data_IF_402286419709
#
_entry.id   IF_402286419709
#
_cell.length_a   1.000
_cell.length_b   1.000
_cell.length_c   1.000
_cell.angle_alpha   90.00
_cell.angle_beta   90.00
_cell.angle_gamma   90.00
#
_symmetry.space_group_name_H-M   'P 1'
#
loop_
_entity.id
_entity.type
_entity.pdbx_description
1 polymer ?
#
# COMPACT_ATOMS: atom_id res chain seq x y z
N UNK A 1 9.10 -24.40 4.29
CA UNK A 1 8.22 -23.07 4.38
C UNK A 1 8.27 -22.15 3.80
N UNK A 2 7.77 -20.98 3.79
CA UNK A 2 8.02 -19.85 3.09
C UNK A 2 8.08 -18.66 4.04
N UNK A 3 9.44 -18.23 3.38
CA UNK A 3 9.73 -16.82 4.06
C UNK A 3 9.35 -15.65 3.23
N UNK A 4 8.96 -14.72 3.92
CA UNK A 4 8.14 -13.38 3.47
C UNK A 4 8.96 -12.37 3.89
N UNK A 5 9.67 -11.40 3.10
CA UNK A 5 10.54 -10.23 3.09
C UNK A 5 9.70 -8.66 2.86
N UNK A 6 9.44 -7.97 3.27
CA UNK A 6 8.84 -6.33 3.36
C UNK A 6 10.07 -5.76 3.33
N UNK A 7 10.94 -5.40 2.45
CA UNK A 7 12.26 -4.22 2.90
C UNK A 7 11.82 -2.93 2.78
N UNK A 8 11.98 -2.03 3.70
CA UNK A 8 11.14 -0.97 3.25
C UNK A 8 12.79 0.10 3.59
N UNK A 9 12.71 1.41 3.28
CA UNK A 9 14.04 2.50 4.16
C UNK A 9 14.62 1.98 5.35
N UNK A 10 13.63 1.85 6.53
CA UNK A 10 14.11 2.14 7.67
C UNK A 10 13.94 0.51 8.26
N UNK A 11 13.44 -0.29 7.84
CA UNK A 11 12.82 -0.97 8.41
C UNK A 11 12.39 -2.73 7.74
N UNK A 12 12.65 -3.90 7.81
CA UNK A 12 11.84 -5.51 6.97
C UNK A 12 11.15 -5.87 8.31
N UNK A 13 9.76 -5.88 7.68
CA UNK A 13 8.94 -6.64 7.90
C UNK A 13 8.74 -8.00 7.30
N UNK A 14 8.90 -8.84 8.34
CA UNK A 14 8.92 -10.52 7.88
C UNK A 14 8.11 -11.20 8.31
N UNK A 15 7.90 -12.33 7.78
CA UNK A 15 7.14 -13.63 7.75
C UNK A 15 7.34 -14.84 7.47
N UNK A 16 6.88 -15.77 8.13
CA UNK A 16 6.94 -17.36 8.23
C UNK A 16 6.01 -18.36 7.92
N UNK A 17 5.67 -18.63 6.91
CA UNK A 17 4.31 -19.47 6.82
C UNK A 17 4.72 -20.48 6.20
N UNK A 18 3.14 -21.77 6.31
CA UNK A 18 3.81 -22.71 6.28
C UNK A 18 2.86 -23.13 4.78
N UNK A 19 2.60 -24.14 4.28
CA UNK A 19 1.89 -24.55 2.86
C UNK A 19 0.49 -24.52 2.41
N UNK A 20 0.08 -24.16 3.83
CA UNK A 20 -1.67 -23.56 4.47
C UNK A 20 -1.75 -22.37 4.67
N UNK A 21 -0.64 -21.35 4.67
CA UNK A 21 -0.60 -19.91 4.94
C UNK A 21 -0.90 -20.29 6.89
N UNK A 22 -0.74 -20.52 7.73
CA UNK A 22 -0.36 -20.62 8.81
C UNK A 22 0.77 -19.97 9.35
N UNK A 23 0.94 -18.96 10.21
CA UNK A 23 1.57 -17.75 10.53
C UNK A 23 2.13 -19.27 11.64
N UNK A 24 4.17 -19.32 11.54
CA UNK A 24 4.91 -20.01 12.23
C UNK A 24 5.73 -18.89 12.67
N UNK A 25 6.05 -17.30 12.41
CA UNK A 25 6.69 -16.95 12.79
C UNK A 25 6.31 -15.42 11.68
N UNK A 26 6.32 -13.92 12.76
CA UNK A 26 6.39 -12.89 11.95
C UNK A 26 6.98 -11.75 13.06
N UNK A 27 7.64 -10.71 12.45
CA UNK A 27 8.69 -9.76 13.33
C UNK A 27 8.45 -8.54 11.93
N UNK A 28 8.73 -7.53 12.96
CA UNK A 28 9.50 -6.07 12.28
C UNK A 28 11.21 -5.78 12.56
N UNK A 29 11.67 -5.63 12.30
CA UNK A 29 13.36 -5.26 12.31
C UNK A 29 13.24 -4.09 11.77
N UNK A 30 13.70 -2.96 12.43
CA UNK A 30 14.19 -2.13 12.38
C UNK A 30 15.29 -2.09 12.22
N UNK A 31 16.52 -1.48 11.59
CA UNK A 31 17.93 -1.36 11.16
C UNK A 31 18.51 -0.38 11.54
N UNK A 32 20.05 -0.36 12.03
CA UNK A 32 20.68 0.89 11.77
C UNK A 32 22.17 0.43 10.87
N UNK A 33 22.07 0.67 9.96
CA UNK A 33 23.16 -0.14 8.83
C UNK A 33 22.82 -0.76 7.51
N UNK A 34 23.36 -1.81 6.56
CA UNK A 34 22.58 -1.74 5.50
C UNK A 34 21.72 -2.92 5.93
N UNK A 35 20.62 -3.39 4.20
CA UNK A 35 19.63 -4.19 4.54
C UNK A 35 19.93 -5.38 4.44
N UNK A 36 21.07 -5.79 3.97
CA UNK A 36 22.53 -7.12 3.99
C UNK A 36 22.04 -7.46 5.33
N UNK A 37 22.47 -6.50 6.47
CA UNK A 37 22.74 -7.14 8.11
C UNK A 37 21.80 -7.19 8.27
N UNK A 38 20.32 -6.41 7.93
CA UNK A 38 18.55 -6.55 8.62
C UNK A 38 18.00 -8.15 7.73
N UNK A 39 18.25 -8.35 6.58
CA UNK A 39 18.43 -9.14 6.17
C UNK A 39 18.95 -10.84 7.19
N UNK A 40 20.02 -10.52 7.08
CA UNK A 40 21.03 -11.77 8.13
C UNK A 40 20.56 -11.89 9.44
N UNK A 41 19.70 -11.08 10.03
CA UNK A 41 19.08 -10.74 11.41
C UNK A 41 18.37 -11.81 11.54
N UNK A 42 16.96 -11.40 10.07
CA UNK A 42 15.61 -11.81 10.06
C UNK A 42 16.03 -13.51 10.15
N UNK A 43 17.20 -13.81 9.13
CA UNK A 43 17.54 -15.49 8.44
C UNK A 43 18.06 -16.29 10.01
N UNK A 44 18.45 -14.93 11.11
CA UNK A 44 18.89 -15.49 12.39
C UNK A 44 17.78 -15.82 13.77
N UNK A 45 17.03 -15.10 13.56
CA UNK A 45 15.77 -15.24 14.37
C UNK A 45 14.96 -16.08 13.76
N UNK A 46 14.94 -16.56 12.43
CA UNK A 46 13.65 -17.45 12.07
C UNK A 46 14.51 -18.75 12.42
N UNK A 47 15.84 -18.85 12.34
CA UNK A 47 17.01 -20.02 13.61
C UNK A 47 17.37 -20.44 12.21
N UNK A 48 16.65 -21.80 11.55
CA UNK A 48 16.75 -22.47 10.58
C UNK A 48 16.12 -22.05 9.37
N UNK A 49 17.34 -22.26 8.46
CA UNK A 49 17.13 -21.41 7.15
C UNK A 49 16.60 -22.75 5.79
N UNK A 50 17.23 -24.02 6.05
CA UNK A 50 17.00 -25.43 5.18
C UNK A 50 15.59 -25.48 5.75
N UNK A 51 14.42 -25.24 6.52
CA UNK A 51 12.92 -25.34 6.36
C UNK A 51 12.60 -24.40 5.26
N UNK A 52 12.86 -22.80 4.98
CA UNK A 52 12.55 -22.31 4.03
C UNK A 52 12.65 -23.13 2.36
N UNK A 53 11.38 -23.08 1.73
CA UNK A 53 11.17 -23.67 0.36
C UNK A 53 11.26 -22.70 -0.63
N UNK A 54 10.80 -21.32 -0.28
CA UNK A 54 10.64 -20.49 -1.09
C UNK A 54 11.14 -18.77 -0.27
N UNK A 55 11.19 -17.99 -0.82
CA UNK A 55 11.15 -16.48 -0.55
C UNK A 55 10.35 -15.43 -0.96
N UNK A 56 9.24 -15.13 -0.46
CA UNK A 56 8.23 -13.49 -1.33
C UNK A 56 8.85 -12.54 -0.99
N UNK A 57 9.43 -11.57 -1.99
CA UNK A 57 9.36 -10.58 -1.50
C UNK A 57 8.47 -9.31 -2.16
N UNK A 58 8.31 -8.05 -1.47
CA UNK A 58 6.98 -7.42 -2.13
C UNK A 58 8.26 -6.28 -2.78
N UNK A 59 7.86 -5.85 -3.88
CA UNK A 59 7.83 -5.15 -4.69
C UNK A 59 7.16 -4.19 -4.87
N UNK A 60 7.65 -2.90 -5.05
CA UNK A 60 6.73 -1.62 -4.83
C UNK A 60 6.32 -1.51 -6.51
N UNK A 61 6.98 -1.11 -7.24
CA UNK A 61 6.47 -0.99 -8.59
C UNK A 61 6.97 -2.12 -9.73
N UNK A 62 6.28 -2.35 -10.31
CA UNK A 62 7.13 -3.37 -11.70
C UNK A 62 6.64 -3.03 -13.00
N UNK A 63 6.20 -1.84 -13.46
CA UNK A 63 5.99 -1.31 -14.78
C UNK A 63 4.91 -1.55 -15.04
N UNK A 64 4.67 -1.48 -16.86
CA UNK A 64 3.84 -2.21 -17.21
C UNK A 64 4.19 -4.05 -17.16
N UNK A 65 5.23 -4.06 -17.16
CA UNK A 65 5.40 -5.74 -17.28
C UNK A 65 5.05 -6.62 -16.47
N UNK A 66 4.98 -6.20 -15.19
CA UNK A 66 4.53 -7.21 -13.99
C UNK A 66 3.32 -7.55 -13.48
N UNK A 67 2.46 -8.39 -14.26
CA UNK A 67 0.71 -8.28 -13.85
C UNK A 67 0.47 -9.33 -12.88
N UNK A 68 1.45 -10.14 -12.36
CA UNK A 68 1.75 -11.30 -11.24
C UNK A 68 2.60 -11.38 -10.91
N UNK A 69 2.40 -12.55 -9.58
CA UNK A 69 3.84 -12.67 -9.08
C UNK A 69 4.60 -13.64 -10.04
N UNK A 70 5.91 -13.26 -10.02
CA UNK A 70 7.08 -14.08 -11.13
C UNK A 70 8.34 -14.53 -10.14
N UNK A 71 8.92 -15.49 -10.45
CA UNK A 71 10.17 -16.03 -10.13
C UNK A 71 11.15 -15.12 -10.53
N UNK A 72 11.90 -14.58 -9.84
CA UNK A 72 13.11 -13.56 -9.84
C UNK A 72 14.21 -14.22 -10.38
N UNK A 73 14.38 -13.53 -11.39
CA UNK A 73 15.87 -14.05 -12.22
C UNK A 73 16.45 -12.75 -12.63
N UNK A 74 17.98 -12.67 -13.31
CA UNK A 74 18.72 -11.50 -13.56
C UNK A 74 17.57 -10.33 -14.57
N UNK A 75 17.16 -10.90 -15.55
CA UNK A 75 15.96 -10.04 -15.75
C UNK A 75 15.00 -9.62 -15.16
N UNK A 76 14.21 -9.98 -14.70
CA UNK A 76 13.41 -9.43 -13.43
C UNK A 76 14.13 -8.61 -12.47
N UNK A 77 15.30 -8.64 -11.84
CA UNK A 77 16.09 -7.82 -11.18
C UNK A 77 16.15 -6.32 -12.06
N UNK A 78 16.56 -6.55 -13.27
CA UNK A 78 16.95 -5.63 -14.09
C UNK A 78 15.65 -4.99 -14.37
N UNK A 79 14.75 -5.32 -15.09
CA UNK A 79 13.02 -4.38 -14.80
C UNK A 79 13.08 -3.74 -13.95
N UNK A 80 12.76 -4.53 -12.61
CA UNK A 80 12.24 -3.90 -11.72
C UNK A 80 13.54 -2.43 -11.10
N UNK A 81 15.23 -2.82 -11.59
CA UNK A 81 15.75 -1.37 -11.45
C UNK A 81 15.59 -0.26 -12.54
N UNK A 82 15.50 -0.43 -14.04
CA UNK A 82 14.39 0.46 -14.51
C UNK A 82 13.15 1.42 -14.00
N UNK A 83 12.56 0.87 -12.72
CA UNK A 83 11.24 0.89 -12.08
C UNK A 83 12.05 1.91 -11.26
N UNK A 84 12.97 2.00 -10.62
CA UNK A 84 13.06 2.72 -9.53
C UNK A 84 12.76 4.55 -10.16
N UNK A 85 13.01 4.78 -11.06
CA UNK A 85 12.47 6.37 -11.27
C UNK A 85 11.00 6.63 -11.05
N UNK A 86 10.39 5.28 -10.62
CA UNK A 86 8.83 5.07 -10.20
C UNK A 86 8.53 5.14 -9.12
N UNK A 87 9.61 4.62 -8.61
CA UNK A 87 9.69 4.61 -6.86
C UNK A 87 10.80 4.52 -6.30
N UNK A 88 11.22 5.34 -6.53
CA UNK A 88 12.94 5.87 -5.61
C UNK A 88 12.96 5.33 -4.19
N UNK A 89 12.05 5.77 -3.44
CA UNK A 89 12.19 5.81 -1.89
C UNK A 89 11.72 4.35 -1.73
N UNK A 90 11.18 3.06 -2.67
CA UNK A 90 11.07 1.97 -2.51
C UNK A 90 11.98 0.59 -3.35
N UNK A 91 11.49 1.15 -4.20
CA UNK A 91 12.58 -0.13 -5.33
C UNK A 91 14.00 -0.12 -5.01
N UNK A 92 14.96 0.38 -4.88
CA UNK A 92 16.06 0.03 -4.90
C UNK A 92 16.39 -0.31 -3.36
N UNK A 93 15.71 -0.56 -2.28
CA UNK A 93 15.28 -1.29 -1.28
C UNK A 93 14.84 -2.24 -0.90
N UNK A 94 13.79 -2.79 -1.87
CA UNK A 94 13.86 -4.09 -2.02
C UNK A 94 14.58 -4.71 -3.14
N UNK A 95 15.13 -4.41 -3.89
CA UNK A 95 16.24 -5.27 -5.14
C UNK A 95 17.70 -4.92 -4.17
N UNK A 96 17.80 -4.47 -2.80
CA UNK A 96 18.88 -4.63 -2.06
C UNK A 96 18.58 -5.65 -1.01
N UNK A 97 17.29 -5.77 -0.34
CA UNK A 97 16.70 -6.86 0.29
C UNK A 97 16.66 -8.05 -0.68
N UNK A 98 16.33 -8.32 -2.26
CA UNK A 98 16.48 -9.71 -2.70
C UNK A 98 17.21 -9.71 -2.80
N UNK A 99 18.34 -9.08 -3.24
CA UNK A 99 19.84 -9.79 -3.63
C UNK A 99 20.41 -10.30 -2.06
N UNK A 100 20.17 -9.56 -1.12
CA UNK A 100 20.67 -10.14 0.24
C UNK A 100 20.50 -11.63 0.56
N UNK A 101 19.21 -11.48 0.12
CA UNK A 101 18.23 -12.94 0.74
C UNK A 101 19.02 -14.13 -0.24
N UNK A 102 19.26 -13.73 -1.68
CA UNK A 102 19.41 -14.77 -2.27
C UNK A 102 21.13 -15.18 -2.19
N UNK A 103 22.11 -13.82 -1.43
CA UNK A 103 23.57 -14.70 -0.84
C UNK A 103 22.95 -16.04 0.07
N UNK A 104 21.95 -15.54 0.71
CA UNK A 104 22.10 -16.79 2.06
C UNK A 104 21.30 -17.83 1.41
N UNK A 105 20.15 -17.50 0.53
CA UNK A 105 19.36 -18.59 0.08
C UNK A 105 19.14 -18.95 -1.74
N UNK A 106 20.41 -18.86 -2.25
CA UNK A 106 20.47 -19.05 -3.47
C UNK A 106 19.67 -20.53 -4.36
N UNK A 107 19.90 -21.61 -3.49
CA UNK A 107 19.13 -22.85 -3.60
C UNK A 107 17.72 -22.51 -4.19
N UNK A 108 16.81 -21.75 -3.80
CA UNK A 108 15.38 -22.14 -3.38
C UNK A 108 14.82 -20.69 -4.29
N UNK A 109 13.47 -20.83 -4.89
CA UNK A 109 13.20 -19.64 -5.37
C UNK A 109 13.19 -18.69 -5.05
N UNK A 110 13.26 -17.56 -5.24
CA UNK A 110 12.80 -15.83 -5.19
C UNK A 110 11.37 -16.03 -5.60
N UNK A 111 10.50 -14.99 -5.20
CA UNK A 111 8.98 -14.61 -6.18
C UNK A 111 8.85 -13.23 -5.85
N UNK A 112 9.06 -12.21 -6.73
CA UNK A 112 8.33 -11.07 -6.76
C UNK A 112 7.11 -10.66 -6.60
N UNK A 113 6.32 -10.31 -5.56
CA UNK A 113 5.19 -9.78 -5.71
C UNK A 113 4.99 -8.65 -5.78
N UNK A 114 3.97 -7.90 -6.67
CA UNK A 114 4.12 -6.53 -6.75
C UNK A 114 3.03 -5.77 -6.26
N UNK A 115 2.73 -4.90 -5.57
CA UNK A 115 2.03 -3.51 -5.05
C UNK A 115 0.95 -3.67 -6.49
N UNK A 116 1.68 -3.15 -7.37
CA UNK A 116 0.67 -3.04 -8.66
C UNK A 116 0.49 -3.86 -9.60
N UNK A 117 0.68 -4.95 -9.37
CA UNK A 117 -0.17 -6.28 -9.84
C UNK A 117 -1.41 -6.07 -9.99
N UNK A 118 -1.71 -6.23 -8.80
CA UNK A 118 -3.46 -6.10 -8.33
C UNK A 118 -4.06 -5.38 -9.31
N UNK A 119 -3.81 -4.10 -10.08
CA UNK A 119 -4.52 -2.87 -10.60
C UNK A 119 -4.16 -3.22 -11.76
N UNK A 120 -3.41 -3.81 -12.07
CA UNK A 120 -3.10 -4.19 -13.40
C UNK A 120 -4.78 -4.54 -14.62
N UNK A 121 -5.56 -4.69 -13.81
CA UNK A 121 -6.81 -5.03 -14.44
C UNK A 121 -7.70 -3.77 -14.84
N UNK A 122 -7.21 -2.59 -14.28
CA UNK A 122 -8.27 -1.43 -13.94
C UNK A 122 -8.65 -1.56 -15.48
N UNK A 123 -10.23 -1.07 -15.61
CA UNK A 123 -10.67 -0.39 -16.75
C UNK A 123 -9.76 0.79 -17.43
N UNK A 124 -9.10 0.33 -18.41
CA UNK A 124 -8.62 1.90 -19.38
C UNK A 124 -9.32 3.13 -18.72
N UNK A 125 -10.53 3.55 -18.81
CA UNK A 125 -10.89 4.54 -18.24
C UNK A 125 -10.32 5.36 -17.28
N UNK A 126 -10.27 3.95 -16.11
CA UNK A 126 -9.46 4.36 -14.48
C UNK A 126 -8.18 4.27 -14.84
N UNK A 127 -7.40 3.92 -15.29
CA UNK A 127 -5.91 3.94 -15.90
C UNK A 127 -5.60 5.62 -16.65
N UNK A 128 -6.34 5.75 -17.42
CA UNK A 128 -5.66 6.91 -18.29
C UNK A 128 -5.93 8.10 -17.44
N UNK A 129 -4.72 8.79 -17.79
CA UNK A 129 -4.90 10.82 -17.33
C UNK A 129 -5.50 11.41 -18.74
N UNK A 130 -6.34 12.12 -18.20
CA UNK A 130 -6.81 13.74 -19.47
C UNK A 130 -5.67 14.57 -20.32
N UNK A 131 -5.07 13.64 -20.61
CA UNK A 131 -3.54 14.07 -21.23
C UNK A 131 -3.48 13.72 -22.31
N UNK A 132 -2.77 14.17 -23.60
CA UNK A 132 -1.93 13.31 -24.63
C UNK A 132 -1.94 12.06 -24.99
N UNK A 133 -2.79 11.31 -25.59
CA UNK A 133 -2.79 9.78 -25.89
C UNK A 133 -1.39 8.89 -25.86
N UNK A 134 -0.72 9.29 -26.83
CA UNK A 134 0.58 9.49 -26.99
C UNK A 134 1.17 9.23 -25.23
N UNK A 135 0.98 9.56 -24.17
CA UNK A 135 1.65 9.73 -23.05
C UNK A 135 1.02 8.06 -22.46
N UNK A 136 -0.24 7.84 -23.02
CA UNK A 136 -0.73 6.62 -22.79
C UNK A 136 -0.38 5.03 -23.19
N UNK A 137 0.27 5.77 -23.89
CA UNK A 137 1.22 4.32 -25.35
C UNK A 137 2.01 4.47 -24.38
N UNK A 138 3.46 5.52 -23.81
CA UNK A 138 4.68 5.16 -23.44
C UNK A 138 4.31 4.75 -21.94
N UNK A 139 3.16 4.37 -21.50
CA UNK A 139 2.99 3.78 -20.04
C UNK A 139 2.63 5.19 -19.20
N UNK A 140 2.57 6.05 -19.32
CA UNK A 140 2.23 7.24 -18.21
C UNK A 140 0.87 6.67 -17.74
N UNK A 141 0.07 5.84 -16.67
CA UNK A 141 -1.08 5.60 -16.75
C UNK A 141 -1.08 5.77 -14.93
N UNK A 142 -2.04 5.81 -14.49
CA UNK A 142 -2.56 5.00 -13.11
C UNK A 142 -2.56 3.31 -12.49
N UNK A 143 -1.31 3.03 -12.03
CA UNK A 143 -0.85 1.91 -11.45
C UNK A 143 -1.34 1.70 -10.18
N UNK A 144 -1.26 2.57 -9.68
CA UNK A 144 -2.47 2.11 -8.00
C UNK A 144 -1.07 1.25 -7.35
N UNK A 145 -1.55 1.31 -5.99
CA UNK A 145 -0.49 0.67 -4.58
C UNK A 145 -1.45 0.39 -3.76
N UNK A 146 -0.76 -0.46 -3.14
CA UNK A 146 -0.84 -1.12 -1.55
C UNK A 146 -2.05 -2.31 -2.47
N UNK A 147 -1.99 -3.07 -3.50
CA UNK A 147 -2.19 -4.13 -3.86
C UNK A 147 -2.51 -5.35 -3.60
N UNK A 148 -1.14 -5.62 -2.43
CA UNK A 148 -1.59 -6.85 -1.67
C UNK A 148 -2.46 -6.54 -0.60
N UNK A 149 -2.30 -5.44 0.02
CA UNK A 149 -3.00 -5.55 0.82
C UNK A 149 -4.54 -5.73 0.68
N UNK A 150 -5.21 -4.28 -0.57
CA UNK A 150 -6.10 -4.61 -1.09
C UNK A 150 -7.01 -6.06 -1.38
N UNK A 151 -6.09 -6.86 -2.01
CA UNK A 151 -6.33 -8.13 -2.35
C UNK A 151 -6.78 -8.57 -1.21
N UNK A 152 -5.88 -9.03 -0.06
CA UNK A 152 -6.30 -9.31 1.00
C UNK A 152 -7.50 -8.85 2.21
N UNK A 153 -7.80 -7.71 1.60
CA UNK A 153 -9.13 -7.16 2.29
C UNK A 153 -10.40 -7.82 1.59
N UNK A 154 -10.12 -8.20 0.18
CA UNK A 154 -11.14 -8.70 -0.18
C UNK A 154 -11.77 -10.26 0.44
N UNK A 155 -10.52 -10.76 0.20
CA UNK A 155 -10.51 -12.12 0.33
C UNK A 155 -10.94 -12.49 1.98
N UNK A 156 -10.81 -11.88 2.77
CA UNK A 156 -11.16 -11.86 4.38
C UNK A 156 -12.78 -11.26 4.26
N UNK A 157 -13.05 -10.27 3.79
CA UNK A 157 -14.37 -9.88 3.49
C UNK A 157 -15.27 -10.73 2.98
N UNK A 158 -15.02 -11.43 2.05
CA UNK A 158 -15.96 -12.50 1.31
C UNK A 158 -15.84 -13.39 2.50
N UNK A 159 -14.47 -14.01 2.95
CA UNK A 159 -14.75 -14.92 4.08
C UNK A 159 -15.68 -14.48 5.37
N UNK A 160 -15.90 -13.51 5.75
CA UNK A 160 -16.34 -13.01 7.04
C UNK A 160 -18.28 -12.84 6.45
N UNK A 161 -17.79 -12.52 5.31
CA UNK A 161 -19.18 -12.27 4.56
C UNK A 161 -20.26 -13.33 3.88
N UNK A 162 -19.47 -14.45 4.30
CA UNK A 162 -19.63 -15.90 3.12
C UNK A 162 -20.13 -15.87 1.85
N UNK A 163 -19.27 -15.05 1.09
CA UNK A 163 -19.50 -14.58 0.06
C UNK A 163 -18.32 -15.23 -0.67
N UNK A 164 -18.81 -15.78 -1.83
CA UNK A 164 -17.13 -15.77 -3.39
C UNK A 164 -16.82 -13.89 -3.51
N UNK A 165 -15.22 -14.97 -3.94
CA UNK A 165 -14.90 -13.39 -3.90
C UNK A 165 -15.28 -12.34 -5.16
N UNK A 166 -15.68 -13.68 -5.88
CA UNK A 166 -16.66 -13.02 -7.35
C UNK A 166 -17.84 -12.04 -7.40
N UNK A 167 -18.41 -12.55 -5.97
CA UNK A 167 -19.89 -11.87 -5.37
C UNK A 167 -19.82 -10.51 -4.92
N UNK A 168 -18.99 -10.22 -4.61
CA UNK A 168 -18.62 -8.67 -3.43
C UNK A 168 -18.59 -7.54 -4.41
N UNK A 169 -19.08 -6.34 -3.81
CA UNK A 169 -18.82 -5.10 -4.28
C UNK A 169 -18.13 -4.08 -2.96
N UNK A 170 -16.97 -3.90 -2.84
CA UNK A 170 -16.46 -3.57 -1.79
C UNK A 170 -15.63 -1.85 -2.22
N UNK A 171 -16.29 -0.67 -1.18
CA UNK A 171 -14.97 0.47 -0.81
C UNK A 171 -14.38 -0.45 -0.01
N UNK A 172 -12.69 -0.52 -0.34
CA UNK A 172 -11.59 -0.89 1.07
C UNK A 172 -10.54 0.40 0.54
N UNK A 173 -10.26 0.81 2.23
CA UNK A 173 -9.09 2.01 2.85
C UNK A 173 -8.01 1.39 3.40
N UNK A 174 -7.05 1.44 3.05
CA UNK A 174 -6.09 1.03 3.14
C UNK A 174 -5.41 2.73 3.67
N UNK A 175 -5.52 2.63 5.73
CA UNK A 175 -5.08 3.63 5.85
C UNK A 175 -4.06 3.88 6.96
N UNK A 176 -2.72 3.92 6.46
CA UNK A 176 -1.70 4.05 6.95
C UNK A 176 -0.85 5.67 6.70
N UNK A 177 0.78 4.72 7.17
CA UNK A 177 1.52 6.45 6.28
C UNK A 177 1.47 6.77 4.85
N UNK A 178 1.08 5.23 4.60
CA UNK A 178 0.10 6.04 2.91
C UNK A 178 -1.19 5.84 3.19
N UNK A 179 -2.31 6.16 2.53
CA UNK A 179 -3.14 5.74 2.38
C UNK A 179 -3.96 6.01 1.27
N UNK A 180 -4.50 4.68 0.66
CA UNK A 180 -5.55 4.28 -0.27
C UNK A 180 -6.48 4.02 -0.34
N UNK A 181 -7.72 3.90 -1.28
CA UNK A 181 -8.98 3.52 -1.22
C UNK A 181 -9.05 3.06 -2.50
N UNK A 182 -9.54 1.64 -2.64
CA UNK A 182 -10.16 1.36 -3.70
C UNK A 182 -11.54 0.80 -3.66
N UNK A 183 -12.11 0.68 -5.12
CA UNK A 183 -13.85 0.12 -5.64
C UNK A 183 -13.19 -1.02 -6.55
N UNK A 184 -13.91 -2.11 -5.66
CA UNK A 184 -13.58 -3.25 -6.03
C UNK A 184 -15.47 -3.47 -6.75
N UNK A 185 -15.11 -4.14 -7.70
CA UNK A 185 -16.86 -4.32 -8.62
C UNK A 185 -16.60 -6.26 -8.53
N UNK A 186 -17.38 -7.52 -8.24
CA UNK A 186 -17.41 -8.66 -8.03
C UNK A 186 -15.54 -8.97 -7.96
N UNK A 187 -15.22 -8.67 -7.05
CA UNK A 187 -14.25 -8.81 -6.65
C UNK A 187 -12.23 -8.42 -7.50
N UNK A 188 -13.16 -7.32 -8.17
CA UNK A 188 -11.76 -7.49 -9.08
C UNK A 188 -11.92 -5.09 -8.58
N UNK A 189 -10.56 -4.70 -8.66
CA UNK A 189 -10.51 -3.37 -8.92
C UNK A 189 -10.95 -2.93 -9.85
N UNK A 190 -11.71 -1.95 -9.85
CA UNK A 190 -12.07 -1.01 -11.21
C UNK A 190 -12.12 0.65 -10.86
N UNK A 191 -11.51 0.77 -9.67
CA UNK A 191 -10.22 2.51 -9.28
C UNK A 191 -9.69 2.33 -8.07
N UNK A 192 -8.61 3.25 -8.18
CA UNK A 192 -7.92 3.64 -6.80
C UNK A 192 -7.52 4.83 -6.35
N UNK A 193 -7.10 5.25 -5.89
CA UNK A 193 -6.63 6.79 -5.84
C UNK A 193 -5.60 7.14 -5.87
N UNK A 194 -4.73 6.11 -5.21
CA UNK A 194 -3.11 5.99 -5.64
C UNK A 194 -2.98 5.91 -7.45
N UNK A 195 -1.97 7.06 -7.79
CA UNK A 195 -2.02 7.34 -9.73
C UNK A 195 -0.47 6.51 -10.26
N UNK A 196 0.22 7.22 -11.29
CA UNK A 196 1.18 6.85 -11.50
C UNK A 196 2.00 6.83 -10.43
N UNK A 197 2.03 7.19 -9.30
CA UNK A 197 3.30 7.18 -8.24
C UNK A 197 2.24 6.96 -6.65
N UNK A 198 2.78 6.75 -5.82
CA UNK A 198 2.09 6.88 -4.05
C UNK A 198 1.55 8.37 -3.80
N UNK A 199 1.52 9.23 -4.77
CA UNK A 199 1.48 10.32 -4.07
C UNK A 199 -0.10 10.73 -4.88
N UNK A 200 -0.41 10.73 -5.52
CA UNK A 200 -2.18 11.15 -5.74
C UNK A 200 -2.93 10.71 -4.82
N UNK A 201 -4.06 10.72 -4.59
CA UNK A 201 -5.40 10.72 -3.51
C UNK A 201 -5.13 10.81 -2.12
N UNK A 202 -5.40 10.08 -1.44
CA UNK A 202 -5.70 10.48 0.20
C UNK A 202 -4.45 11.78 0.85
N UNK A 203 -5.12 12.51 1.50
CA UNK A 203 -3.99 13.41 2.18
C UNK A 203 -3.03 12.08 3.49
N UNK A 204 -1.86 11.91 3.29
CA UNK A 204 -1.12 10.90 4.31
C UNK A 204 -0.08 11.90 5.35
N UNK A 205 0.53 10.57 5.74
CA UNK A 205 1.44 11.39 7.05
C UNK A 205 2.16 12.34 6.71
N UNK A 206 3.34 12.08 5.08
CA UNK A 206 4.40 12.92 5.04
C UNK A 206 4.21 13.38 3.53
N UNK A 207 2.67 13.13 2.80
CA UNK A 207 2.01 12.83 1.24
C UNK A 207 1.01 14.52 1.17
N UNK A 208 1.25 14.92 0.08
CA UNK A 208 0.33 15.75 0.02
C UNK A 208 -1.04 15.24 -0.40
N UNK A 209 -1.30 14.33 -1.24
CA UNK A 209 -2.08 13.53 -1.52
C UNK A 209 -2.57 14.29 -2.64
N UNK A 210 -4.39 14.22 -3.39
CA UNK A 210 -4.46 15.65 -3.98
C UNK A 210 -4.59 16.82 -3.87
N UNK A 211 -3.62 17.33 -4.85
CA UNK A 211 -3.49 19.15 -5.04
C UNK A 211 -3.37 19.48 -6.12
N UNK A 212 -4.44 20.74 -6.63
CA UNK A 212 -4.03 21.49 -7.96
C UNK A 212 -2.26 21.50 -8.84
N UNK A 213 -2.58 21.18 -9.60
CA UNK A 213 -1.07 21.07 -10.38
C UNK A 213 -0.07 22.85 -10.50
N UNK A 214 -1.87 23.65 -10.76
CA UNK A 214 -1.35 24.72 -10.85
C UNK A 214 -0.47 25.53 -9.57
N UNK A 215 -1.05 24.97 -8.71
CA UNK A 215 -0.33 25.31 -7.52
C UNK A 215 1.68 25.22 -7.33
N UNK A 216 1.74 23.68 -8.12
CA UNK A 216 3.03 23.20 -8.28
C UNK A 216 4.14 24.13 -8.84
N UNK A 217 2.88 24.42 -10.02
CA UNK A 217 3.55 25.23 -11.36
C UNK A 217 4.01 26.56 -10.07
N UNK A 218 3.35 27.35 -9.21
CA UNK A 218 3.18 28.68 -9.02
C UNK A 218 4.68 28.14 -7.95
N UNK A 219 4.61 26.89 -6.71
CA UNK A 219 5.90 26.63 -6.13
C UNK A 219 7.30 26.72 -6.22
N UNK A 220 6.79 26.11 -7.55
CA UNK A 220 8.30 26.26 -7.91
C UNK A 220 8.99 27.33 -9.01
N UNK A 221 8.21 28.20 -8.97
CA UNK A 221 8.28 29.54 -9.32
C UNK A 221 9.11 30.53 -8.57
N UNK A 222 8.83 29.37 -7.17
CA UNK A 222 9.43 30.47 -6.28
C UNK A 222 10.74 29.69 -5.38
N UNK A 223 10.79 28.79 -6.47
CA UNK A 223 12.01 27.85 -5.45
C UNK A 223 12.36 27.13 -4.95
N UNK A 224 10.72 26.28 -4.78
CA UNK A 224 10.44 25.36 -4.05
C UNK A 224 10.89 23.96 -4.76
N UNK A 225 11.54 22.68 -4.03
CA UNK A 225 11.91 21.61 -4.45
C UNK A 225 10.23 20.86 -4.62
N UNK A 226 9.70 21.13 -5.99
CA UNK A 226 8.33 20.01 -5.77
C UNK A 226 8.39 18.49 -5.17
N UNK A 227 9.02 17.52 -5.84
CA UNK A 227 9.38 16.42 -5.21
C UNK A 227 9.51 15.79 -3.79
N UNK A 228 10.57 16.94 -3.01
CA UNK A 228 10.43 16.86 -1.87
C UNK A 228 9.53 17.47 -1.17
N UNK A 229 8.70 18.38 -1.31
CA UNK A 229 7.43 19.19 -0.96
C UNK A 229 6.37 18.05 -1.00
N UNK A 230 5.50 17.58 -1.95
CA UNK A 230 4.94 16.72 -1.97
C UNK A 230 5.06 15.34 -0.88
N UNK A 231 6.31 14.88 -1.12
CA UNK A 231 6.77 13.56 -0.83
C UNK A 231 7.18 13.25 0.59
N UNK A 232 7.30 14.17 1.20
CA UNK A 232 8.38 14.14 2.70
C UNK A 232 7.82 15.92 3.48
N UNK A 233 7.57 16.63 3.12
CA UNK A 233 6.67 17.73 3.88
C UNK A 233 5.55 18.30 3.61
N UNK A 234 4.83 17.49 3.05
CA UNK A 234 3.49 17.85 2.85
C UNK A 234 2.56 16.82 4.07
N UNK A 235 1.53 16.54 3.84
CA UNK A 235 0.02 15.90 5.12
C UNK A 235 0.26 16.43 6.25
N UNK A 236 0.33 15.62 6.97
CA UNK A 236 0.41 15.88 9.38
C UNK A 236 1.97 16.15 9.07
N UNK A 237 2.74 15.63 8.30
CA UNK A 237 4.27 16.03 8.61
C UNK A 237 4.23 17.96 8.63
N UNK A 238 3.70 18.35 7.13
CA UNK A 238 3.87 19.78 6.99
C UNK A 238 2.80 20.83 7.59
N UNK A 239 1.56 19.86 8.01
CA UNK A 239 0.43 20.93 9.13
C UNK A 239 1.10 20.58 10.50
N UNK A 240 1.80 19.59 11.25
CA UNK A 240 1.76 19.91 12.54
C UNK A 240 3.29 19.36 12.67
N UNK A 241 4.11 19.62 11.98
CA UNK A 241 5.66 18.72 12.38
C UNK A 241 5.64 16.97 12.89
N UNK A 242 4.77 16.57 12.26
CA UNK A 242 4.82 14.76 13.30
C UNK A 242 4.09 13.83 12.08
N UNK A 243 4.82 12.88 11.90
CA UNK A 243 4.77 11.68 10.95
C UNK A 243 4.19 10.59 11.86
N UNK A 244 3.78 11.03 13.34
CA UNK A 244 3.45 10.26 14.16
C UNK A 244 1.74 10.10 14.16
N UNK A 245 0.53 9.19 14.10
CA UNK A 245 -0.48 9.58 13.39
C UNK A 245 -1.55 9.44 15.20
N UNK A 246 -0.56 8.63 15.96
CA UNK A 246 -1.57 9.09 17.25
C UNK A 246 -1.02 10.00 18.32
N UNK A 247 0.21 10.59 17.46
CA UNK A 247 0.32 11.65 18.55
C UNK A 247 -0.79 13.14 18.15
N UNK A 248 -0.93 12.91 16.44
CA UNK A 248 -2.30 13.68 15.79
C UNK A 248 -3.71 13.23 16.41
N UNK A 249 -3.99 12.29 16.78
CA UNK A 249 -5.20 11.70 17.72
C UNK A 249 -5.18 12.32 19.40
N UNK A 250 -3.82 12.02 20.05
CA UNK A 250 -3.88 12.95 21.46
C UNK A 250 -3.80 14.34 21.29
N UNK A 251 -3.51 15.10 19.93
CA UNK A 251 -3.47 16.49 19.77
C UNK A 251 -4.79 16.81 19.50
N UNK A 252 -5.62 15.60 18.92
CA UNK A 252 -7.30 16.60 18.20
C UNK A 252 -7.98 16.26 20.03
N UNK A 253 -7.62 15.25 20.70
CA UNK A 253 -8.23 14.69 21.71
C UNK A 253 -7.94 15.49 22.75
N UNK A 254 -7.23 16.69 22.83
CA UNK A 254 -6.33 17.68 23.46
C UNK A 254 -7.31 18.87 23.00
N UNK A 255 -8.21 18.88 22.29
CA UNK A 255 -8.54 20.12 21.54
C UNK A 255 -7.63 21.09 20.84
N UNK A 256 -6.54 20.57 20.18
CA UNK A 256 -5.40 21.96 19.61
C UNK A 256 -5.77 22.09 17.96
N UNK A 257 -6.41 23.17 18.15
CA UNK A 257 -7.21 23.79 16.92
C UNK A 257 -6.35 23.54 15.26
N UNK A 258 -5.16 23.45 15.34
CA UNK A 258 -4.26 23.14 14.16
C UNK A 258 -4.48 21.79 13.79
N UNK A 259 -4.38 20.88 14.92
CA UNK A 259 -4.60 19.14 14.85
C UNK A 259 -6.30 18.89 14.65
N UNK A 260 -7.16 19.29 14.93
CA UNK A 260 -8.53 19.25 14.45
C UNK A 260 -8.38 19.73 13.15
N UNK A 261 -8.11 20.52 12.92
CA UNK A 261 -8.35 21.05 11.23
C UNK A 261 -7.54 20.21 10.10
N UNK A 262 -6.56 19.94 10.27
CA UNK A 262 -5.51 18.80 9.93
C UNK A 262 -6.37 17.53 9.53
N UNK A 263 -6.41 16.58 10.85
CA UNK A 263 -7.14 15.69 11.33
C UNK A 263 -8.83 15.53 10.01
N UNK A 264 -9.67 17.32 10.09
CA UNK A 264 -11.06 17.23 9.75
C UNK A 264 -10.79 17.27 8.41
N UNK A 265 -9.52 17.38 7.74
CA UNK A 265 -9.54 17.91 6.39
C UNK A 265 -8.68 16.28 5.66
N UNK A 266 -7.90 15.70 6.38
CA UNK A 266 -7.93 14.11 6.24
C UNK A 266 -9.39 13.22 6.17
N UNK A 267 -9.90 13.48 7.29
CA UNK A 267 -11.71 12.87 7.10
C UNK A 267 -12.55 13.12 5.81
N UNK A 268 -12.19 14.09 5.32
CA UNK A 268 -12.73 15.34 4.50
C UNK A 268 -12.85 14.86 3.33
N UNK A 269 -11.41 14.64 2.77
CA UNK A 269 -10.76 13.83 1.47
C UNK A 269 -11.00 12.94 1.78
N UNK A 270 -10.92 11.76 2.65
CA UNK A 270 -11.53 10.45 2.92
C UNK A 270 -13.06 10.04 2.59
N UNK A 271 -14.00 10.88 3.04
CA UNK A 271 -15.36 11.11 2.88
C UNK A 271 -15.94 11.34 1.48
N UNK A 272 -15.14 12.14 0.83
CA UNK A 272 -15.41 12.71 -0.59
C UNK A 272 -14.67 11.45 -1.84
N UNK A 273 -13.80 10.81 -1.57
CA UNK A 273 -13.79 9.18 -1.67
C UNK A 273 -14.34 7.98 -1.33
N UNK A 274 -14.85 8.14 -0.89
CA UNK A 274 -15.83 6.92 -0.39
C UNK A 274 -16.98 7.61 -1.23
N UNK A 275 -17.22 8.61 -1.06
CA UNK A 275 -18.29 9.14 -1.78
C UNK A 275 -18.59 9.03 -3.54
N UNK A 276 -16.97 9.46 -4.05
CA UNK A 276 -16.88 9.35 -5.40
C UNK A 276 -17.11 7.58 -5.62
N UNK A 277 -16.14 6.68 -4.93
CA UNK A 277 -16.23 5.38 -5.12
C UNK A 277 -17.64 4.93 -4.85
N UNK A 278 -18.62 4.98 -4.19
CA UNK A 278 -20.09 4.93 -4.18
C UNK A 278 -20.84 5.22 -4.91
N UNK A 279 -20.48 6.09 -5.87
CA UNK A 279 -21.37 6.32 -6.96
C UNK A 279 -21.13 5.80 -8.05
N UNK A 280 -19.70 4.95 -8.32
CA UNK A 280 -19.33 3.84 -8.96
C UNK A 280 -19.93 2.67 -8.88
N UNK A 281 -20.13 2.40 -7.89
CA UNK A 281 -20.17 1.05 -7.60
C UNK A 281 -21.63 0.39 -7.98
N UNK A 282 -22.69 1.59 -7.80
CA UNK A 282 -24.08 0.97 -7.27
C UNK A 282 -24.39 0.36 -6.00
N UNK A 283 -24.24 -0.72 -5.86
CA UNK A 283 -24.25 -1.00 -4.85
C UNK A 283 -22.73 -2.06 -3.72
N UNK A 284 -22.89 -1.24 -2.64
CA UNK A 284 -21.36 -1.50 -1.96
C UNK A 284 -21.94 -2.64 -0.69
N UNK A 285 -21.42 -3.79 -0.76
CA UNK A 285 -21.64 -4.54 0.28
C UNK A 285 -20.91 -4.14 1.82
N UNK A 286 -19.53 -3.96 1.73
CA UNK A 286 -19.17 -3.46 3.09
C UNK A 286 -18.33 -2.17 2.59
N UNK A 287 -17.96 -1.05 3.47
CA UNK A 287 -16.98 -0.25 3.49
C UNK A 287 -16.11 -0.72 4.27
N UNK A 288 -14.61 -1.32 3.89
CA UNK A 288 -13.49 -1.93 4.97
C UNK A 288 -12.37 -1.16 5.46
N UNK A 289 -12.06 -1.08 6.54
CA UNK A 289 -11.17 0.17 6.93
C UNK A 289 -10.00 -0.95 7.40
N UNK A 290 -8.74 -0.48 7.03
CA UNK A 290 -7.91 -0.94 7.56
C UNK A 290 -6.52 -0.38 7.80
N UNK A 291 -5.92 -0.76 7.69
CA UNK A 291 -4.19 -0.13 8.18
C UNK A 291 -3.77 0.34 9.54
N UNK A 292 -3.02 1.07 9.92
CA UNK A 292 -2.50 1.18 11.08
C UNK A 292 -3.16 2.66 11.73
N UNK A 293 -3.48 3.21 10.41
CA UNK A 293 -4.51 4.53 11.11
C UNK A 293 -6.16 3.74 11.09
N UNK A 294 -6.83 2.62 10.26
CA UNK A 294 -7.83 2.48 9.99
C UNK A 294 -7.99 1.15 11.44
N UNK A 295 -7.26 0.35 12.00
CA UNK A 295 -7.60 -0.55 12.58
C UNK A 295 -7.08 -0.50 14.12
N UNK A 296 -6.00 0.85 14.19
CA UNK A 296 -5.30 0.85 15.32
C UNK A 296 -5.98 1.56 16.31
N UNK A 297 -6.52 2.87 16.13
CA UNK A 297 -7.68 3.38 17.29
C UNK A 297 -9.16 4.04 16.42
N UNK A 298 -9.91 3.26 17.39
CA UNK A 298 -11.72 3.65 17.00
C UNK A 298 -11.82 5.39 16.61
N UNK A 299 -11.30 6.13 17.24
CA UNK A 299 -11.38 7.55 16.87
C UNK A 299 -11.76 7.67 15.94
N UNK A 300 -10.66 7.28 15.12
CA UNK A 300 -10.35 8.28 13.59
C UNK A 300 -12.19 7.43 12.38
N UNK A 301 -12.83 6.02 13.44
CA UNK A 301 -14.03 6.06 12.29
C UNK A 301 -15.08 6.70 13.34
N UNK A 302 -15.13 6.98 14.69
CA UNK A 302 -15.89 7.23 15.31
C UNK A 302 -16.23 8.74 14.77
N UNK A 303 -14.96 9.55 14.40
CA UNK A 303 -14.98 10.99 13.99
C UNK A 303 -15.19 10.99 12.82
N UNK A 304 -14.94 10.19 11.58
CA UNK A 304 -15.60 9.71 10.43
C UNK A 304 -17.07 9.94 10.14
N UNK A 305 -17.93 8.88 10.85
CA UNK A 305 -19.39 8.82 10.76
C UNK A 305 -19.81 9.96 11.80
N UNK A 306 -19.41 10.88 12.79
CA UNK A 306 -19.44 11.96 13.33
C UNK A 306 -19.50 12.86 12.31
N UNK A 307 -18.66 13.01 11.66
CA UNK A 307 -18.68 14.36 10.91
C UNK A 307 -19.45 14.07 9.29
N UNK A 308 -19.65 12.77 9.64
CA UNK A 308 -20.33 12.07 7.51
C UNK A 308 -21.55 11.38 7.71
N UNK A 309 -22.49 11.61 8.98
CA UNK A 309 -23.29 10.32 9.15
C UNK A 309 -23.75 10.15 8.30
N UNK A 310 -23.79 9.95 6.84
CA UNK A 310 -24.43 9.02 5.87
C UNK A 310 -23.44 7.89 5.59
N UNK A 311 -22.20 8.22 6.14
CA UNK A 311 -21.45 6.68 5.60
C UNK A 311 -21.74 5.46 6.74
N UNK A 312 -22.60 5.95 7.65
CA UNK A 312 -23.61 4.58 8.70
C UNK A 312 -24.22 3.66 7.68
N UNK A 313 -24.50 3.90 6.51
CA UNK A 313 -25.29 3.67 5.52
C UNK A 313 -24.73 2.33 5.30
N UNK A 314 -23.15 2.20 5.11
CA UNK A 314 -22.72 0.86 5.22
C UNK A 314 -22.25 0.14 5.74
N UNK A 315 -22.50 -1.18 5.69
CA UNK A 315 -21.74 -2.46 6.36
C UNK A 315 -20.24 -1.83 6.55
N UNK A 316 -19.72 -1.26 7.88
CA UNK A 316 -18.27 -1.11 8.26
C UNK A 316 -17.57 -2.34 8.78
N UNK A 317 -16.73 -2.44 8.51
CA UNK A 317 -16.16 -3.75 7.89
C UNK A 317 -14.35 -3.26 8.87
N UNK A 318 -13.78 -3.05 10.29
CA UNK A 318 -12.29 -3.28 10.17
C UNK A 318 -11.81 -4.29 10.12
N UNK A 319 -10.94 -4.64 9.54
CA UNK A 319 -9.96 -5.98 8.86
C UNK A 319 -8.72 -5.57 9.23
N UNK A 320 -7.71 -5.98 10.22
CA UNK A 320 -6.19 -5.78 10.19
C UNK A 320 -5.55 -6.38 8.96
N UNK A 321 -4.86 -6.07 8.27
CA UNK A 321 -4.38 -6.17 6.78
C UNK A 321 -3.22 -7.23 7.16
N UNK A 322 -2.86 -8.21 6.57
CA UNK A 322 -1.60 -8.90 6.95
C UNK A 322 -1.31 -9.21 5.40
N UNK A 323 -0.13 -8.32 5.21
CA UNK A 323 0.74 -8.47 3.73
C UNK A 323 1.46 -9.65 3.45
N UNK A 324 2.49 -9.86 4.77
CA UNK A 324 3.06 -10.96 4.91
C UNK A 324 2.34 -12.02 4.32
N UNK A 325 1.34 -12.57 5.01
CA UNK A 325 0.19 -13.46 4.66
C UNK A 325 0.25 -13.46 2.80
N UNK A 326 -0.48 -12.83 2.72
CA UNK A 326 -0.67 -12.28 1.03
C UNK A 326 0.06 -12.84 0.53
N UNK A 327 2.10 -12.20 0.61
CA UNK A 327 2.39 -12.41 -0.03
C UNK A 327 2.77 -14.09 -0.21
N UNK A 328 3.00 -14.64 0.93
CA UNK A 328 2.89 -15.81 1.38
C UNK A 328 2.19 -16.64 0.06
N UNK A 329 0.86 -16.52 0.46
CA UNK A 329 -0.05 -17.47 -0.36
C UNK A 329 -0.21 -16.79 -1.60
N UNK A 330 0.90 -15.82 -1.97
CA UNK A 330 0.99 -15.96 -3.99
C UNK A 330 2.66 -16.40 -4.18
N UNK A 331 3.29 -16.94 -3.37
CA UNK A 331 4.23 -17.75 -3.40
C UNK A 331 4.21 -19.14 -3.04
N UNK A 332 3.35 -19.64 -2.67
CA UNK A 332 2.98 -21.23 -2.46
C UNK A 332 2.59 -22.14 -3.63
N UNK A 333 2.49 -21.23 -5.09
CA UNK A 333 1.95 -21.75 -5.75
C UNK A 333 3.69 -22.20 -6.94
N UNK A 334 4.63 -21.61 -5.74
CA UNK A 334 5.93 -22.34 -7.09
C UNK A 334 6.89 -22.89 -6.05
N UNK A 335 5.78 -23.50 -5.25
CA UNK A 335 6.81 -24.53 -4.21
C UNK A 335 6.60 -26.47 -4.92
#
# INVERSE_FOLDING_TARGET
MILVLNVGSTSIKFGLYDRNEREVNRGVLSWNGSVATGVKHVLREIGNPDIIEAVGHRVVHGGNEYSAPVVIDADVIKNITTCNALAPLHNPYNIEGINAARLWLSAIPHIAVFDTAFFSVLPKRAQMYAIPFDYFEDGIRRYGFHGISHEYLIQETARLLQKKENDINLITCHLGGGASITAIKKGKPIDTSMGFTPMEGLMMMSRCGDIDPGLLVYLQKKGVDIEHFISHESGFAGMLKTQDFLEVIEKVKKNHPKARLAFDLFLYKLAKYIGAYSAILETVDALVISGGIGTGDPFTLASLEKSYPWIKKFHILTIETNEEKAIARKAIPFL
#
